data_IF_638936233077
#
_entry.id   IF_638936233077
#
_cell.length_a   1.000
_cell.length_b   1.000
_cell.length_c   1.000
_cell.angle_alpha   90.00
_cell.angle_beta   90.00
_cell.angle_gamma   90.00
#
_symmetry.space_group_name_H-M   'P 1'
#
loop_
_entity.id
_entity.type
_entity.pdbx_description
1 polymer ?
#
# COMPACT_ATOMS: atom_id res chain seq x y z
N UNK A 1 -14.20 52.01 -10.45
CA UNK A 1 -13.86 50.55 -9.97
C UNK A 1 -13.21 50.57 -8.64
N UNK A 2 -13.84 49.73 -7.46
CA UNK A 2 -13.74 49.45 -6.57
C UNK A 2 -12.90 49.96 -5.27
N UNK A 3 -13.63 50.48 -4.21
CA UNK A 3 -13.19 50.78 -3.04
C UNK A 3 -12.68 49.83 -2.07
N UNK A 4 -11.28 50.80 -1.42
CA UNK A 4 -10.50 50.21 -0.54
C UNK A 4 -11.43 50.72 0.82
N UNK A 5 -11.55 50.37 1.75
CA UNK A 5 -11.68 51.16 3.12
C UNK A 5 -11.51 50.29 4.02
N UNK A 6 -10.63 50.65 5.42
CA UNK A 6 -10.67 50.59 6.54
C UNK A 6 -10.66 48.91 7.12
N UNK A 7 -9.40 49.16 7.87
CA UNK A 7 -9.19 47.94 8.46
C UNK A 7 -9.20 48.98 10.19
N UNK A 8 -10.23 49.23 10.37
CA UNK A 8 -10.28 49.67 12.27
C UNK A 8 -10.88 48.68 12.81
N UNK A 9 -10.06 48.00 13.84
CA UNK A 9 -10.03 48.19 15.10
C UNK A 9 -11.01 47.48 15.37
N UNK A 10 -10.15 47.01 16.58
CA UNK A 10 -11.22 46.43 18.16
C UNK A 10 -11.76 45.33 18.48
N UNK A 11 -11.57 44.90 19.69
CA UNK A 11 -12.30 43.97 20.85
C UNK A 11 -12.25 42.13 20.63
N UNK A 12 -11.51 41.94 21.38
CA UNK A 12 -11.80 41.58 22.84
C UNK A 12 -12.04 40.05 23.09
N UNK A 13 -11.01 39.87 24.30
CA UNK A 13 -11.63 38.61 24.95
C UNK A 13 -12.72 37.95 24.76
N UNK A 14 -12.98 36.43 24.64
CA UNK A 14 -14.31 36.07 25.22
C UNK A 14 -14.06 34.61 25.66
N UNK A 15 -13.73 33.36 27.02
CA UNK A 15 -14.17 32.42 26.80
C UNK A 15 -13.31 31.27 26.72
N UNK A 16 -12.57 30.13 27.42
CA UNK A 16 -12.21 28.54 27.24
C UNK A 16 -13.35 27.73 27.29
N UNK A 17 -13.43 27.44 26.28
CA UNK A 17 -14.60 26.30 26.35
C UNK A 17 -14.57 25.44 24.73
N UNK A 18 -13.54 24.56 24.42
CA UNK A 18 -14.02 23.45 23.44
C UNK A 18 -12.57 22.54 23.53
N UNK A 19 -12.97 21.62 23.98
CA UNK A 19 -12.51 20.28 24.09
C UNK A 19 -12.81 19.69 22.66
N UNK A 20 -11.04 19.43 22.01
CA UNK A 20 -10.81 18.76 20.53
C UNK A 20 -9.71 18.26 21.25
N UNK A 21 -10.13 16.49 21.46
CA UNK A 21 -8.86 15.98 21.16
C UNK A 21 -9.32 15.64 19.30
N UNK A 22 -7.44 16.19 19.53
CA UNK A 22 -7.07 16.01 17.79
C UNK A 22 -7.44 14.59 17.52
N UNK A 23 -8.03 13.81 16.29
CA UNK A 23 -7.93 12.61 16.52
C UNK A 23 -7.01 12.43 15.38
N UNK A 24 -6.06 11.87 16.24
CA UNK A 24 -4.61 11.34 14.97
C UNK A 24 -5.10 10.90 13.97
N UNK A 25 -4.36 11.21 12.14
CA UNK A 25 -4.49 10.41 11.41
C UNK A 25 -4.80 8.91 11.48
N UNK A 26 -5.87 8.00 11.73
CA UNK A 26 -5.71 6.73 11.49
C UNK A 26 -4.90 6.18 10.47
N UNK A 27 -3.38 5.96 10.66
CA UNK A 27 -2.82 5.16 9.14
C UNK A 27 -3.90 4.01 8.76
N UNK A 28 -4.41 3.75 7.57
CA UNK A 28 -4.86 3.01 7.66
C UNK A 28 -4.23 1.23 7.54
N UNK A 29 -4.55 0.52 8.46
CA UNK A 29 -3.70 -0.43 8.28
C UNK A 29 -3.91 -1.19 6.82
N UNK A 30 -2.63 -1.55 6.64
CA UNK A 30 -3.10 -2.38 4.89
C UNK A 30 -3.52 -3.41 4.99
N UNK A 31 -4.61 -3.66 4.88
CA UNK A 31 -5.86 -4.76 4.68
C UNK A 31 -4.89 -5.99 3.89
N UNK A 32 -3.97 -6.76 4.31
CA UNK A 32 -3.69 -7.85 3.20
C UNK A 32 -5.01 -8.16 2.41
N UNK A 33 -4.57 -8.11 1.58
CA UNK A 33 -5.56 -8.56 0.06
C UNK A 33 -5.93 -10.25 0.63
N UNK A 34 -6.29 -10.98 0.84
CA UNK A 34 -7.05 -12.35 1.11
C UNK A 34 -7.47 -12.93 -0.33
N UNK A 35 -7.31 -12.36 -1.54
CA UNK A 35 -7.33 -12.35 -2.32
C UNK A 35 -6.23 -13.20 -3.23
N UNK A 36 -6.80 -14.27 -4.54
CA UNK A 36 -5.29 -14.66 -5.22
C UNK A 36 -4.00 -13.58 -5.47
N UNK A 37 -3.26 -14.01 -5.51
CA UNK A 37 -2.06 -12.70 -5.63
C UNK A 37 -1.91 -12.69 -6.95
N UNK A 38 -1.44 -12.05 -7.97
CA UNK A 38 -1.05 -12.29 -9.16
C UNK A 38 0.57 -11.47 -8.89
N UNK A 39 1.62 -12.56 -9.24
CA UNK A 39 2.79 -12.30 -9.43
C UNK A 39 3.79 -12.36 -11.13
N UNK A 40 4.30 -11.45 -11.22
CA UNK A 40 4.93 -11.85 -12.56
C UNK A 40 6.16 -12.62 -12.09
N UNK A 41 6.14 -13.63 -13.31
CA UNK A 41 6.84 -14.92 -13.61
C UNK A 41 8.61 -14.43 -14.00
N UNK A 42 8.50 -12.83 -14.08
CA UNK A 42 10.38 -12.83 -14.13
C UNK A 42 10.27 -12.48 -12.67
N UNK A 43 9.99 -11.81 -12.23
CA UNK A 43 10.31 -11.76 -10.76
C UNK A 43 10.10 -13.09 -9.95
N UNK A 44 9.37 -13.89 -10.00
CA UNK A 44 9.90 -14.98 -9.02
C UNK A 44 10.51 -16.12 -10.09
N UNK A 45 10.84 -16.22 -10.87
CA UNK A 45 12.22 -16.69 -11.41
C UNK A 45 13.74 -16.23 -11.18
N UNK A 46 13.40 -15.06 -11.76
CA UNK A 46 15.10 -14.01 -11.86
C UNK A 46 15.37 -14.75 -13.07
N UNK A 47 16.61 -14.20 -13.14
CA UNK A 47 17.44 -14.97 -13.85
C UNK A 47 17.89 -16.35 -14.40
N UNK A 48 17.81 -17.56 -13.29
CA UNK A 48 17.91 -18.50 -13.41
C UNK A 48 16.89 -19.22 -13.91
N UNK A 49 15.53 -18.45 -14.46
CA UNK A 49 14.06 -19.31 -15.02
C UNK A 49 14.06 -20.17 -13.67
N UNK A 50 14.21 -20.49 -12.62
CA UNK A 50 13.75 -21.45 -12.18
C UNK A 50 14.02 -21.07 -10.34
N UNK A 51 12.74 -21.64 -9.53
CA UNK A 51 12.35 -21.81 -8.22
C UNK A 51 11.80 -22.21 -8.04
N UNK A 52 12.54 -22.61 -6.56
CA UNK A 52 11.92 -24.17 -5.64
C UNK A 52 11.22 -23.68 -4.34
N UNK A 53 10.19 -24.16 -4.35
CA UNK A 53 9.05 -24.00 -4.12
C UNK A 53 8.93 -25.13 -2.80
N UNK A 54 8.52 -24.82 -2.01
CA UNK A 54 8.50 -25.50 -0.65
C UNK A 54 7.07 -25.62 0.09
N UNK A 55 6.58 -26.79 -0.37
CA UNK A 55 5.21 -27.02 -0.13
C UNK A 55 4.42 -28.39 0.57
N UNK A 56 3.88 -28.65 1.60
CA UNK A 56 3.51 -29.70 2.34
C UNK A 56 4.72 -30.71 2.79
N UNK A 57 6.08 -30.13 2.56
CA UNK A 57 7.03 -30.53 3.23
C UNK A 57 7.82 -31.42 1.85
N UNK A 58 7.41 -31.08 1.14
CA UNK A 58 8.09 -31.45 -0.11
C UNK A 58 8.22 -30.19 -1.03
N UNK A 59 9.61 -30.15 -1.92
CA UNK A 59 10.13 -29.38 -2.98
C UNK A 59 9.77 -29.47 -4.17
N UNK A 60 8.87 -28.74 -4.69
CA UNK A 60 8.22 -28.00 -5.81
C UNK A 60 9.40 -27.41 -6.63
N UNK A 61 9.63 -27.87 -7.76
CA UNK A 61 10.31 -26.97 -8.60
C UNK A 61 9.21 -25.75 -9.75
N UNK A 62 9.17 -25.28 -10.13
CA UNK A 62 8.32 -24.01 -10.74
C UNK A 62 9.63 -23.23 -11.63
N UNK A 63 9.36 -23.92 -13.23
CA UNK A 63 10.56 -23.32 -13.95
C UNK A 63 9.99 -22.52 -15.44
N UNK A 64 10.69 -21.70 -16.07
CA UNK A 64 10.41 -21.51 -17.45
C UNK A 64 10.47 -22.69 -18.59
N UNK A 65 9.59 -22.53 -19.36
CA UNK A 65 10.31 -23.11 -20.46
C UNK A 65 10.86 -22.93 -21.96
N UNK A 66 11.50 -22.98 -22.52
CA UNK A 66 11.59 -22.38 -24.27
C UNK A 66 10.58 -21.84 -24.90
N UNK A 67 9.04 -22.31 -24.50
CA UNK A 67 8.02 -21.59 -25.54
C UNK A 67 7.15 -20.91 -24.47
N UNK A 68 8.13 -20.20 -23.71
CA UNK A 68 7.58 -19.17 -22.80
C UNK A 68 6.82 -19.48 -21.91
N UNK A 69 6.50 -21.17 -21.46
CA UNK A 69 5.26 -21.27 -20.70
C UNK A 69 5.80 -21.63 -19.14
N UNK A 70 5.09 -21.67 -18.04
CA UNK A 70 5.28 -22.30 -16.95
C UNK A 70 5.28 -23.93 -16.62
N UNK A 71 6.25 -24.27 -15.62
CA UNK A 71 6.14 -25.82 -15.66
C UNK A 71 6.42 -25.75 -13.93
N UNK A 72 5.47 -26.35 -12.97
CA UNK A 72 5.49 -27.16 -11.75
C UNK A 72 5.77 -28.97 -11.87
N UNK A 73 7.39 -29.19 -11.30
CA UNK A 73 7.47 -30.65 -10.96
C UNK A 73 7.12 -30.23 -9.69
N UNK A 74 7.29 -31.34 -8.86
CA UNK A 74 8.07 -32.17 -8.07
C UNK A 74 9.28 -32.55 -7.94
#
# INVERSE_FOLDING_TARGET
MSLKPAVAASTELTTPGKAHPSPLPAHPTPIKSNGPQTLDSRELLGDQAIVLIQHQGEIYRLQTTRQGKLILTK
#
